data_IF_803562307609
#
_entry.id   IF_803562307609
#
_cell.length_a   1.000
_cell.length_b   1.000
_cell.length_c   1.000
_cell.angle_alpha   90.00
_cell.angle_beta   90.00
_cell.angle_gamma   90.00
#
_symmetry.space_group_name_H-M   'P 1'
#
loop_
_entity.id
_entity.type
_entity.pdbx_description
1 polymer ?
#
# COMPACT_ATOMS: atom_id res chain seq x y z
N UNK A 1 -30.77 -2.00 -2.62
CA UNK A 1 -29.69 -2.03 -3.08
C UNK A 1 -29.67 -0.69 -3.59
N UNK A 2 -28.85 0.54 -3.19
CA UNK A 2 -28.85 1.55 -3.34
C UNK A 2 -27.16 1.83 -3.89
N UNK A 3 -27.05 2.26 -4.96
CA UNK A 3 -26.13 2.63 -5.84
C UNK A 3 -26.06 4.13 -5.78
N UNK A 4 -25.00 4.70 -5.02
CA UNK A 4 -24.90 5.81 -4.93
C UNK A 4 -23.21 6.74 -5.39
N UNK A 5 -23.74 6.80 -6.34
CA UNK A 5 -22.49 7.52 -7.22
C UNK A 5 -22.12 8.90 -6.15
N UNK A 6 -21.18 9.04 -5.62
CA UNK A 6 -20.63 10.47 -5.33
C UNK A 6 -19.67 11.23 -5.99
N UNK A 7 -19.73 12.13 -6.95
CA UNK A 7 -18.87 12.62 -7.46
C UNK A 7 -17.98 13.66 -6.29
N UNK A 8 -16.91 14.11 -5.92
CA UNK A 8 -16.42 15.37 -5.46
C UNK A 8 -15.77 15.38 -6.50
N UNK A 9 -16.75 17.37 -6.82
CA UNK A 9 -15.57 18.12 -7.61
C UNK A 9 -15.13 19.21 -6.31
N UNK A 10 -13.97 18.18 -5.73
CA UNK A 10 -12.78 19.28 -5.21
C UNK A 10 -11.50 18.98 -6.56
N UNK A 11 -11.31 20.55 -6.99
CA UNK A 11 -10.97 20.83 -8.39
C UNK A 11 -9.61 20.57 -8.30
N UNK A 12 -8.81 19.75 -7.77
CA UNK A 12 -7.48 18.53 -7.90
C UNK A 12 -7.18 17.30 -8.05
N UNK A 13 -8.39 16.31 -7.94
CA UNK A 13 -8.79 14.63 -8.93
C UNK A 13 -9.86 14.56 -9.40
N UNK A 14 -9.39 14.10 -10.74
CA UNK A 14 -10.25 13.18 -11.30
C UNK A 14 -10.68 11.69 -10.85
N UNK A 15 -11.70 11.40 -9.92
CA UNK A 15 -11.49 10.37 -9.36
C UNK A 15 -13.29 9.86 -8.86
N UNK A 16 -13.54 8.93 -9.30
CA UNK A 16 -14.74 8.16 -8.80
C UNK A 16 -14.65 7.15 -7.98
N UNK A 17 -15.32 6.80 -7.15
CA UNK A 17 -15.63 5.95 -6.02
C UNK A 17 -17.31 4.64 -6.14
N UNK A 18 -17.03 3.80 -7.04
CA UNK A 18 -18.46 3.06 -6.35
C UNK A 18 -18.20 2.39 -5.45
N UNK A 19 -19.60 2.38 -4.66
CA UNK A 19 -20.18 1.77 -3.25
C UNK A 19 -21.14 0.91 -3.32
N UNK A 20 -21.05 -0.33 -2.56
CA UNK A 20 -21.64 -1.43 -2.58
C UNK A 20 -22.02 -1.48 -0.89
N UNK A 21 -23.83 -0.72 -0.83
CA UNK A 21 -23.77 -0.95 0.60
C UNK A 21 -24.55 -2.14 1.09
N UNK A 22 -23.97 -3.04 1.66
CA UNK A 22 -25.34 -4.11 2.00
C UNK A 22 -25.88 -3.62 3.13
N UNK A 23 -27.57 -4.42 2.85
CA UNK A 23 -28.42 -3.70 4.01
C UNK A 23 -28.19 -4.30 5.10
N UNK A 24 -29.10 -4.34 5.81
CA UNK A 24 -29.62 -4.70 7.65
C UNK A 24 -29.56 -6.44 7.53
N UNK A 25 -29.40 -7.37 7.07
CA UNK A 25 -29.14 -8.93 6.73
C UNK A 25 -27.88 -9.06 6.21
N UNK A 26 -27.56 -10.35 6.99
CA UNK A 26 -26.24 -11.27 6.38
C UNK A 26 -26.45 -11.85 4.97
N UNK A 27 -25.87 -12.03 4.30
CA UNK A 27 -25.88 -12.49 2.74
C UNK A 27 -24.97 -13.89 2.98
N UNK A 28 -25.78 -14.90 2.85
CA UNK A 28 -24.83 -16.65 3.24
C UNK A 28 -25.41 -17.14 1.71
N UNK A 29 -24.43 -17.57 1.45
CA UNK A 29 -24.22 -18.45 0.19
C UNK A 29 -23.58 -20.21 0.40
N UNK A 30 -24.47 -21.00 0.06
CA UNK A 30 -23.99 -22.61 -0.08
C UNK A 30 -23.17 -22.77 -1.36
N UNK A 31 -22.95 -22.00 -2.57
CA UNK A 31 -22.38 -22.51 -3.60
C UNK A 31 -20.59 -22.67 -3.44
N UNK A 32 -20.05 -23.25 -3.33
CA UNK A 32 -18.47 -23.29 -3.68
C UNK A 32 -17.80 -22.90 -4.72
N UNK A 33 -17.06 -21.82 -4.28
CA UNK A 33 -16.79 -20.73 -5.47
C UNK A 33 -14.88 -21.04 -4.76
N UNK A 34 -13.76 -21.38 -6.10
CA UNK A 34 -12.69 -21.16 -5.77
C UNK A 34 -12.18 -20.30 -5.06
N UNK A 35 -11.16 -20.04 -4.71
CA UNK A 35 -11.03 -18.50 -3.35
C UNK A 35 -10.53 -17.37 -4.25
N UNK A 36 -10.20 -17.29 -5.41
CA UNK A 36 -9.90 -16.09 -6.13
C UNK A 36 -10.92 -15.99 -7.39
N UNK A 37 -11.93 -16.73 -7.82
CA UNK A 37 -13.37 -16.05 -8.49
C UNK A 37 -14.05 -15.21 -7.90
N UNK A 38 -15.10 -14.75 -8.68
CA UNK A 38 -15.66 -13.50 -7.90
C UNK A 38 -16.90 -13.73 -7.54
N UNK A 39 -17.57 -13.55 -6.47
CA UNK A 39 -18.89 -13.89 -5.93
C UNK A 39 -20.29 -13.21 -5.75
N UNK A 40 -19.58 -12.01 -6.19
CA UNK A 40 -20.28 -10.75 -6.82
C UNK A 40 -19.97 -9.71 -7.25
N UNK A 41 -21.04 -9.68 -8.29
CA UNK A 41 -20.53 -8.07 -9.70
C UNK A 41 -21.01 -7.36 -9.25
N UNK A 42 -19.90 -6.04 -8.78
CA UNK A 42 -20.31 -5.08 -8.54
C UNK A 42 -19.01 -4.33 -8.39
N UNK A 43 -18.25 -2.99 -8.88
CA UNK A 43 -19.17 -2.43 -9.83
C UNK A 43 -17.95 -3.37 -11.56
N UNK A 44 -18.46 -3.33 -12.76
CA UNK A 44 -17.65 -3.99 -13.52
C UNK A 44 -17.95 -2.61 -14.79
N UNK A 45 -16.30 -2.52 -15.61
CA UNK A 45 -16.25 -1.97 -16.56
C UNK A 45 -16.48 -2.77 -17.43
N UNK A 46 -16.63 -2.05 -18.94
CA UNK A 46 -16.52 -2.40 -20.07
C UNK A 46 -15.47 -1.49 -20.44
N UNK A 47 -14.30 -2.64 -21.07
CA UNK A 47 -12.91 -1.73 -21.38
C UNK A 47 -12.99 -2.23 -23.10
N UNK A 48 -13.46 -0.57 -23.28
CA UNK A 48 -13.76 -0.28 -25.03
C UNK A 48 -12.58 0.48 -25.54
N UNK A 49 -12.02 0.31 -26.41
CA UNK A 49 -11.41 1.66 -27.18
C UNK A 49 -12.24 2.61 -28.24
N UNK A 50 -11.44 3.55 -27.97
CA UNK A 50 -12.15 4.63 -28.39
C UNK A 50 -12.38 5.09 -30.06
N UNK A 51 -11.12 4.42 -30.55
CA UNK A 51 -11.34 4.43 -31.93
C UNK A 51 -11.18 2.79 -32.82
N UNK A 52 -10.95 2.60 -33.83
CA UNK A 52 -10.81 1.40 -34.23
C UNK A 52 -8.85 1.09 -34.02
N UNK A 53 -8.29 2.09 -34.35
CA UNK A 53 -7.07 2.22 -34.32
C UNK A 53 -6.09 2.78 -33.12
N UNK A 54 -6.81 2.59 -31.99
CA UNK A 54 -6.43 2.50 -30.91
C UNK A 54 -6.28 1.20 -30.31
N UNK A 55 -4.67 1.23 -29.54
CA UNK A 55 -4.43 0.32 -28.54
C UNK A 55 -4.47 0.06 -27.15
N UNK A 56 -5.27 -0.41 -26.46
CA UNK A 56 -5.58 -0.36 -25.19
C UNK A 56 -4.56 -1.09 -24.63
N UNK A 57 -3.75 -0.23 -23.54
CA UNK A 57 -2.13 -1.17 -22.83
C UNK A 57 -3.43 -1.51 -21.67
N UNK A 58 -2.11 -2.16 -21.11
CA UNK A 58 -2.73 -2.56 -19.12
C UNK A 58 -1.05 -2.97 -19.02
N UNK A 59 -1.34 -2.36 -17.34
CA UNK A 59 -0.22 -3.21 -16.70
C UNK A 59 -1.10 -3.55 -15.08
N UNK A 60 -0.72 -4.17 -14.28
CA UNK A 60 -1.51 -4.24 -13.07
C UNK A 60 -0.29 -4.81 -12.00
N UNK A 61 -0.16 -4.15 -10.98
CA UNK A 61 0.41 -4.88 -9.86
C UNK A 61 0.01 -6.33 -9.51
N UNK A 62 1.00 -7.30 -9.51
CA UNK A 62 0.52 -8.85 -8.84
C UNK A 62 1.49 -8.79 -8.10
N UNK A 63 1.29 -10.28 -7.17
CA UNK A 63 1.96 -11.28 -6.55
C UNK A 63 1.41 -10.56 -4.76
N UNK A 64 2.20 -11.07 -4.12
CA UNK A 64 2.12 -11.15 -2.63
C UNK A 64 3.08 -9.56 -2.38
N UNK A 65 2.18 -8.89 -1.49
CA UNK A 65 2.47 -7.06 -1.18
C UNK A 65 2.60 -6.44 -2.14
N UNK A 66 1.61 -6.73 -3.59
CA UNK A 66 1.30 -5.73 -4.64
C UNK A 66 3.32 -5.87 -5.26
N UNK A 67 4.18 -6.89 -5.49
CA UNK A 67 5.33 -7.73 -6.00
C UNK A 67 5.77 -6.80 -6.78
N UNK A 68 6.50 -5.57 -7.06
CA UNK A 68 7.10 -5.52 -8.31
C UNK A 68 7.61 -6.27 -9.14
N UNK A 69 8.16 -7.05 -8.72
CA UNK A 69 8.74 -8.24 -9.74
C UNK A 69 7.69 -9.33 -10.54
N UNK A 70 6.18 -8.87 -9.80
CA UNK A 70 5.13 -9.93 -10.48
C UNK A 70 4.13 -8.43 -11.24
N UNK A 71 5.11 -7.59 -11.67
CA UNK A 71 4.18 -6.61 -12.15
C UNK A 71 3.38 -7.49 -14.10
N UNK A 72 2.16 -7.66 -14.16
CA UNK A 72 2.04 -8.11 -15.72
C UNK A 72 1.58 -6.79 -16.41
N UNK A 73 2.08 -7.08 -17.81
CA UNK A 73 1.84 -5.58 -18.61
C UNK A 73 1.75 -6.25 -20.09
N UNK A 74 0.66 -5.60 -21.29
CA UNK A 74 0.43 -6.33 -22.18
C UNK A 74 -0.67 -5.30 -22.76
N UNK A 75 -1.05 -5.55 -24.07
CA UNK A 75 -1.99 -5.28 -25.06
C UNK A 75 -3.30 -5.74 -24.45
N UNK A 76 -4.63 -5.24 -23.79
CA UNK A 76 -5.42 -5.65 -23.36
C UNK A 76 -6.23 -5.86 -24.81
N UNK A 77 -6.97 -7.61 -25.03
CA UNK A 77 -7.12 -8.64 -25.51
C UNK A 77 -8.41 -9.41 -25.01
N UNK A 78 -9.52 -8.88 -26.05
CA UNK A 78 -10.76 -9.12 -24.92
C UNK A 78 -11.12 -10.76 -24.75
N UNK A 79 -10.39 -11.40 -26.35
CA UNK A 79 -10.48 -12.71 -26.61
C UNK A 79 -9.52 -13.59 -25.39
N UNK A 80 -9.06 -13.25 -24.67
CA UNK A 80 -8.18 -13.64 -23.38
C UNK A 80 -8.22 -13.42 -22.24
N UNK A 81 -7.94 -13.86 -21.41
CA UNK A 81 -7.83 -13.50 -19.49
C UNK A 81 -6.72 -13.04 -19.47
N UNK A 82 -6.17 -11.76 -19.35
CA UNK A 82 -5.17 -11.09 -19.22
C UNK A 82 -4.48 -10.58 -18.36
N UNK A 83 -5.18 -10.80 -17.07
CA UNK A 83 -5.15 -10.04 -15.75
C UNK A 83 -5.65 -11.18 -14.70
N UNK A 84 -5.02 -11.54 -14.11
CA UNK A 84 -4.66 -12.15 -12.80
C UNK A 84 -5.79 -11.69 -11.77
N UNK A 85 -6.49 -12.59 -11.21
CA UNK A 85 -7.17 -12.76 -10.40
C UNK A 85 -7.08 -12.89 -8.71
N UNK A 86 -7.94 -12.84 -7.83
CA UNK A 86 -7.85 -13.55 -6.62
C UNK A 86 -6.82 -12.43 -5.64
N UNK A 87 -5.96 -12.91 -4.66
CA UNK A 87 -5.47 -12.66 -3.18
C UNK A 87 -4.37 -11.45 -3.63
N UNK A 88 -3.93 -12.51 -5.14
CA UNK A 88 -2.95 -11.57 -5.60
C UNK A 88 -2.56 -10.63 -6.76
N UNK A 89 -4.23 -10.31 -6.91
CA UNK A 89 -4.33 -9.31 -7.69
C UNK A 89 -4.34 -7.67 -7.48
N UNK A 90 -3.76 -6.70 -8.13
CA UNK A 90 -3.41 -5.28 -7.56
C UNK A 90 -4.62 -4.39 -8.32
N UNK A 91 -4.14 -3.02 -8.22
CA UNK A 91 -4.63 -2.42 -8.83
C UNK A 91 -4.43 -2.42 -10.19
N UNK A 92 -5.28 -2.38 -11.41
CA UNK A 92 -5.30 -2.32 -12.61
C UNK A 92 -5.42 -1.22 -13.39
N UNK A 93 -4.51 -0.83 -14.06
CA UNK A 93 -4.19 0.60 -14.79
C UNK A 93 -4.17 0.23 -16.35
N UNK A 94 -4.77 1.09 -16.96
CA UNK A 94 -5.44 0.93 -18.28
C UNK A 94 -4.98 2.24 -19.11
N UNK A 95 -4.18 2.27 -20.51
CA UNK A 95 -3.46 3.22 -20.70
C UNK A 95 -3.85 2.97 -22.37
N UNK A 96 -4.05 4.61 -23.03
CA UNK A 96 -3.99 4.24 -24.56
C UNK A 96 -2.42 4.73 -25.06
N UNK A 97 -1.83 3.17 -25.82
CA UNK A 97 -0.92 2.81 -26.47
C UNK A 97 -0.39 3.97 -27.11
N UNK A 98 -1.17 3.88 -28.62
CA UNK A 98 -1.01 5.04 -29.18
C UNK A 98 -1.32 6.49 -28.99
N UNK A 99 -1.08 6.71 -27.75
CA UNK A 99 -0.74 8.32 -27.32
C UNK A 99 0.52 7.81 -26.34
N UNK A 100 1.03 6.93 -26.20
CA UNK A 100 2.16 6.47 -25.26
C UNK A 100 1.93 6.41 -23.87
N UNK A 101 0.80 6.31 -23.44
CA UNK A 101 0.41 6.27 -22.34
C UNK A 101 -0.03 7.86 -21.58
N UNK A 102 -0.36 8.98 -22.30
CA UNK A 102 -0.29 10.12 -21.85
C UNK A 102 -1.93 10.73 -22.25
N UNK A 103 -2.35 11.53 -21.66
CA UNK A 103 -4.00 12.34 -21.76
C UNK A 103 -5.06 11.13 -21.27
N UNK A 104 -4.79 10.33 -20.86
CA UNK A 104 -5.97 8.89 -21.04
C UNK A 104 -4.88 7.46 -20.01
N UNK A 105 -5.00 7.82 -18.55
CA UNK A 105 -5.01 7.32 -17.61
C UNK A 105 -5.35 6.85 -16.91
N UNK A 106 -6.23 5.44 -16.70
CA UNK A 106 -7.61 5.01 -15.55
C UNK A 106 -6.58 3.86 -15.26
N UNK A 107 -6.96 4.16 -13.24
CA UNK A 107 -6.47 3.31 -12.21
C UNK A 107 -7.76 2.57 -11.40
N UNK A 108 -7.67 1.75 -11.83
CA UNK A 108 -9.19 0.47 -10.98
C UNK A 108 -8.58 -0.37 -9.89
N UNK A 109 -9.04 0.39 -8.71
CA UNK A 109 -8.13 -0.60 -7.60
C UNK A 109 -9.40 -0.70 -6.26
N UNK A 110 -9.81 -1.51 -5.76
CA UNK A 110 -10.58 -2.06 -4.11
C UNK A 110 -10.01 -0.69 -3.57
N UNK A 111 -11.13 0.04 -2.66
CA UNK A 111 -10.57 1.30 -1.57
C UNK A 111 -10.93 0.40 -0.28
N UNK A 112 -12.22 0.13 0.05
CA UNK A 112 -12.66 -0.18 1.47
C UNK A 112 -12.66 -1.63 0.96
N UNK A 113 -12.58 -2.73 2.14
CA UNK A 113 -12.40 -4.08 2.02
C UNK A 113 -11.74 -5.21 1.05
N UNK A 114 -10.48 -3.81 0.86
CA UNK A 114 -9.70 -4.47 -0.49
C UNK A 114 -9.15 -6.10 -0.47
N UNK A 115 -8.95 -6.24 0.60
CA UNK A 115 -8.57 -7.63 1.14
C UNK A 115 -9.68 -8.57 1.13
N UNK A 116 -10.69 -8.22 0.78
CA UNK A 116 -12.04 -9.29 1.03
C UNK A 116 -12.35 -9.29 -0.67
N UNK A 117 -11.55 -8.34 -1.55
CA UNK A 117 -12.15 -7.87 -3.05
C UNK A 117 -10.97 -9.15 -4.05
N UNK A 118 -12.10 -9.28 -4.94
CA UNK A 118 -11.34 -10.20 -6.29
C UNK A 118 -11.80 -9.72 -7.19
N UNK A 119 -11.02 -9.66 -8.33
CA UNK A 119 -11.30 -9.38 -9.68
C UNK A 119 -11.74 -10.52 -10.51
N UNK A 120 -12.60 -10.39 -11.91
CA UNK A 120 -12.11 -11.85 -13.14
C UNK A 120 -12.58 -10.70 -14.19
N UNK A 121 -11.90 -10.99 -15.32
CA UNK A 121 -12.32 -10.72 -16.47
C UNK A 121 -12.83 -11.66 -17.63
N UNK A 122 -13.87 -10.89 -17.93
CA UNK A 122 -14.89 -11.91 -18.92
C UNK A 122 -15.04 -10.98 -20.12
N UNK A 123 -14.27 -11.49 -21.41
CA UNK A 123 -14.34 -10.55 -22.76
C UNK A 123 -13.57 -9.50 -21.81
N UNK A 124 -14.06 -8.04 -23.09
CA UNK A 124 -14.12 -6.87 -22.63
C UNK A 124 -14.50 -6.20 -21.17
N UNK A 125 -14.81 -7.64 -20.35
CA UNK A 125 -15.70 -6.62 -19.00
C UNK A 125 -14.73 -7.21 -18.04
N UNK A 126 -14.27 -6.12 -17.12
CA UNK A 126 -13.54 -6.41 -15.85
C UNK A 126 -14.67 -5.97 -14.74
N UNK A 127 -14.61 -7.20 -13.82
CA UNK A 127 -15.63 -7.24 -12.95
C UNK A 127 -15.41 -7.47 -11.93
N UNK A 128 -15.36 -6.96 -10.33
CA UNK A 128 -14.54 -6.64 -9.15
C UNK A 128 -16.08 -7.02 -8.69
N UNK A 129 -15.74 -7.95 -7.01
CA UNK A 129 -16.25 -7.83 -5.91
C UNK A 129 -16.17 -8.99 -4.85
N UNK A 130 -17.09 -9.40 -4.16
CA UNK A 130 -16.27 -10.39 -2.90
C UNK A 130 -15.62 -11.40 -3.21
N UNK A 131 -14.59 -11.95 -2.78
CA UNK A 131 -13.68 -12.93 -3.26
C UNK A 131 -14.49 -14.09 -3.13
N UNK A 132 -14.64 -15.70 -3.56
CA UNK A 132 -15.17 -16.53 -3.59
C UNK A 132 -15.05 -17.48 -2.52
N UNK A 133 -14.02 -17.74 -2.08
CA UNK A 133 -13.90 -18.26 -0.43
C UNK A 133 -14.72 -17.78 0.43
N UNK A 134 -15.24 -16.39 0.51
CA UNK A 134 -16.08 -15.80 1.38
C UNK A 134 -17.68 -16.53 1.69
N UNK A 135 -17.92 -16.69 2.20
CA UNK A 135 -19.48 -17.88 2.49
C UNK A 135 -20.18 -16.67 2.44
N UNK A 136 -19.86 -15.81 3.88
CA UNK A 136 -21.13 -15.14 4.68
C UNK A 136 -20.70 -13.82 4.24
N UNK A 137 -21.49 -12.42 3.77
CA UNK A 137 -21.22 -11.33 3.93
C UNK A 137 -22.46 -10.90 4.97
N UNK A 138 -21.39 -9.92 6.11
CA UNK A 138 -22.24 -9.34 7.49
C UNK A 138 -22.96 -8.47 6.48
N UNK A 139 -24.26 -7.99 7.39
CA UNK A 139 -25.18 -6.99 7.30
C UNK A 139 -24.49 -5.86 7.87
N UNK A 140 -24.55 -5.04 6.79
CA UNK A 140 -24.05 -3.35 6.60
C UNK A 140 -22.87 -3.28 5.87
N UNK A 141 -21.89 -4.21 5.87
CA UNK A 141 -20.93 -4.41 4.79
C UNK A 141 -20.93 -3.51 3.60
N UNK A 142 -19.85 -3.13 3.41
CA UNK A 142 -19.98 -2.03 2.56
C UNK A 142 -18.33 -2.16 1.77
N UNK A 143 -18.18 -1.98 0.68
CA UNK A 143 -17.26 -2.09 -0.43
C UNK A 143 -17.44 -1.04 -1.01
N UNK A 144 -16.25 -0.57 -1.50
CA UNK A 144 -15.50 0.29 -2.28
C UNK A 144 -14.55 0.48 -3.41
N UNK A 145 -14.60 0.84 -4.65
CA UNK A 145 -13.76 0.43 -5.95
C UNK A 145 -13.48 2.05 -5.79
N UNK A 146 -12.52 2.51 -6.49
CA UNK A 146 -11.81 3.78 -6.64
C UNK A 146 -11.32 3.67 -8.41
N UNK A 147 -11.73 4.73 -8.99
CA UNK A 147 -11.51 4.79 -10.51
C UNK A 147 -10.77 6.85 -10.17
N UNK A 148 -9.43 6.17 -11.11
CA UNK A 148 -8.96 7.70 -10.69
C UNK A 148 -8.55 7.78 -12.04
N UNK A 149 -8.62 9.10 -12.59
CA UNK A 149 -8.04 9.49 -13.99
C UNK A 149 -7.26 10.33 -13.53
N UNK A 150 -6.01 10.36 -14.67
CA UNK A 150 -4.94 11.49 -15.26
C UNK A 150 -5.23 11.30 -16.87
N UNK A 151 -4.86 13.13 -16.77
CA UNK A 151 -4.58 13.22 -18.16
C UNK A 151 -2.68 13.47 -18.42
N UNK A 152 -1.90 13.38 -17.13
CA UNK A 152 -0.65 13.13 -17.39
C UNK A 152 -0.29 11.71 -17.86
N UNK A 153 0.94 11.66 -17.98
CA UNK A 153 1.85 10.63 -18.40
C UNK A 153 1.25 9.10 -17.02
N UNK A 154 1.41 7.90 -17.78
CA UNK A 154 1.46 6.79 -16.99
C UNK A 154 2.42 7.13 -15.71
N UNK A 155 3.64 7.15 -15.43
CA UNK A 155 4.43 7.66 -14.16
C UNK A 155 3.56 8.94 -13.25
N UNK A 156 3.51 9.80 -13.53
CA UNK A 156 2.83 10.66 -13.18
C UNK A 156 1.53 10.86 -12.84
N UNK A 157 0.33 10.01 -13.07
CA UNK A 157 -0.68 9.35 -12.73
C UNK A 157 -0.01 8.67 -11.58
N UNK A 158 0.58 7.11 -11.59
CA UNK A 158 0.69 6.45 -10.22
C UNK A 158 1.75 6.97 -9.73
N UNK A 159 2.19 8.04 -9.74
CA UNK A 159 2.91 8.66 -8.61
C UNK A 159 1.45 9.73 -7.78
N UNK A 160 0.94 9.86 -8.55
CA UNK A 160 -0.73 10.37 -7.78
C UNK A 160 -1.48 9.63 -7.04
N UNK A 161 -1.26 8.41 -7.48
CA UNK A 161 -2.00 7.29 -7.03
C UNK A 161 -1.85 6.60 -6.16
N UNK A 162 -0.77 6.43 -5.87
CA UNK A 162 0.30 5.07 -5.52
C UNK A 162 0.71 5.66 -3.60
N UNK A 163 -0.22 7.25 -3.07
CA UNK A 163 -0.15 7.91 -2.53
C UNK A 163 1.43 8.34 -1.70
N UNK A 164 2.26 7.69 -2.62
CA UNK A 164 3.73 8.32 -2.65
C UNK A 164 4.69 7.07 -1.96
N UNK A 165 4.07 5.70 -2.24
CA UNK A 165 4.76 4.44 -2.16
C UNK A 165 6.36 4.71 -2.91
N UNK A 166 6.08 5.27 -4.11
CA UNK A 166 7.21 5.61 -5.25
C UNK A 166 8.37 5.78 -4.36
N UNK A 167 8.51 6.62 -3.03
CA UNK A 167 9.63 7.34 -2.17
C UNK A 167 10.00 6.09 -1.29
N UNK A 168 10.08 5.06 -1.41
CA UNK A 168 10.34 3.82 -0.94
C UNK A 168 11.70 3.41 -1.65
N UNK A 169 12.66 3.29 -0.82
CA UNK A 169 14.03 3.54 -1.09
C UNK A 169 14.44 4.60 -2.38
N UNK A 170 13.82 5.21 -2.49
CA UNK A 170 13.69 6.28 -3.63
C UNK A 170 13.81 7.95 -2.98
N UNK A 171 14.39 9.02 -3.62
CA UNK A 171 14.21 10.04 -3.48
C UNK A 171 13.98 10.70 -4.58
N UNK A 172 13.61 12.25 -4.37
CA UNK A 172 13.40 13.29 -5.53
C UNK A 172 15.32 13.75 -5.99
N UNK A 173 15.67 13.44 -7.63
CA UNK A 173 16.88 13.14 -7.94
C UNK A 173 18.00 14.53 -7.46
N UNK A 174 18.62 14.26 -7.12
CA UNK A 174 20.04 14.94 -6.32
C UNK A 174 19.33 15.50 -4.53
N UNK A 175 18.43 14.73 -4.44
CA UNK A 175 18.02 15.29 -3.05
C UNK A 175 18.15 14.16 -1.90
N UNK A 176 18.34 14.29 -0.57
CA UNK A 176 18.39 13.38 0.04
C UNK A 176 16.39 12.92 0.51
N UNK A 177 16.27 12.37 1.87
CA UNK A 177 14.86 12.52 2.22
C UNK A 177 14.22 13.33 3.02
N UNK A 178 15.26 13.86 3.53
CA UNK A 178 14.59 15.29 4.63
C UNK A 178 13.99 16.33 3.52
N UNK A 179 15.32 16.50 2.51
CA UNK A 179 15.03 17.47 1.00
C UNK A 179 13.70 17.04 0.54
N UNK A 180 13.66 15.46 0.16
CA UNK A 180 12.20 15.13 -0.70
C UNK A 180 11.35 15.31 0.17
N UNK A 181 11.18 15.28 1.60
CA UNK A 181 9.59 15.14 2.01
C UNK A 181 9.44 16.48 1.88
N UNK A 182 10.20 17.51 2.69
CA UNK A 182 10.01 18.37 2.50
C UNK A 182 9.78 19.60 0.96
N UNK A 183 10.22 18.56 0.05
CA UNK A 183 10.01 19.35 -1.23
C UNK A 183 8.38 18.89 -1.35
N UNK A 184 8.27 17.75 -1.49
CA UNK A 184 7.05 17.04 -1.45
C UNK A 184 5.74 17.69 -0.96
N UNK A 185 5.87 17.62 0.62
CA UNK A 185 4.85 18.57 1.51
C UNK A 185 4.72 19.87 0.95
N UNK A 186 5.40 20.81 0.22
CA UNK A 186 5.47 21.99 -0.64
C UNK A 186 4.91 22.02 -1.61
N UNK A 187 4.88 21.07 -2.45
CA UNK A 187 4.21 21.20 -3.91
C UNK A 187 2.84 19.82 -4.00
N UNK A 188 2.73 19.11 -2.96
CA UNK A 188 1.56 18.29 -3.01
C UNK A 188 0.25 18.73 -2.81
N UNK A 189 -0.55 18.78 -3.47
CA UNK A 189 -1.90 19.53 -3.23
C UNK A 189 -2.86 18.47 -2.73
N UNK A 190 -2.71 17.36 -2.39
CA UNK A 190 -3.37 16.16 -1.92
C UNK A 190 -3.40 16.68 -0.27
N UNK A 191 -4.26 16.30 0.58
CA UNK A 191 -4.03 16.82 2.17
C UNK A 191 -3.87 15.25 2.31
N UNK A 192 -2.63 15.27 2.84
CA UNK A 192 -2.02 13.86 3.67
C UNK A 192 -2.60 14.14 5.20
N UNK A 193 -2.82 13.37 5.96
CA UNK A 193 -3.16 13.42 7.57
C UNK A 193 -1.72 13.22 8.18
N UNK A 194 -0.87 11.63 7.98
CA UNK A 194 0.54 10.96 8.34
C UNK A 194 1.46 11.14 6.99
N UNK A 195 2.93 11.04 7.61
CA UNK A 195 3.63 10.18 6.75
C UNK A 195 4.14 9.11 7.31
N UNK A 196 4.81 7.63 6.74
CA UNK A 196 4.98 6.65 7.23
C UNK A 196 6.59 6.28 6.50
N UNK A 197 7.17 6.51 7.35
CA UNK A 197 8.85 5.91 7.78
C UNK A 197 9.17 4.45 7.48
N UNK A 198 9.13 3.73 6.50
CA UNK A 198 9.19 2.29 6.29
C UNK A 198 11.03 1.71 7.13
N UNK A 199 11.37 1.16 6.23
CA UNK A 199 12.62 0.58 6.62
C UNK A 199 13.57 1.42 6.19
N UNK A 200 14.00 2.02 5.36
CA UNK A 200 15.29 2.89 5.24
C UNK A 200 15.78 3.93 5.68
N UNK A 201 14.76 4.40 6.96
CA UNK A 201 15.13 5.32 7.59
C UNK A 201 15.99 5.55 8.60
N UNK A 202 16.25 4.26 9.24
CA UNK A 202 16.92 4.01 10.57
C UNK A 202 17.95 2.75 10.30
N UNK A 203 18.81 2.29 11.28
CA UNK A 203 20.07 1.56 11.25
C UNK A 203 19.41 0.40 11.32
N UNK A 204 20.34 -0.49 10.24
CA UNK A 204 20.17 -1.82 10.43
C UNK A 204 21.35 -2.37 11.03
N UNK A 205 21.09 -3.54 11.75
CA UNK A 205 21.93 -4.73 11.85
C UNK A 205 22.34 -5.90 11.23
N UNK A 206 22.63 -7.07 11.76
CA UNK A 206 22.80 -8.34 11.40
C UNK A 206 21.41 -8.87 10.92
N UNK A 207 21.86 -8.92 9.37
CA UNK A 207 20.68 -9.48 8.57
C UNK A 207 19.63 -8.72 8.56
N UNK A 208 19.78 -7.87 8.74
CA UNK A 208 18.40 -6.70 8.49
C UNK A 208 18.10 -6.13 9.56
N UNK A 209 18.24 -6.65 10.84
CA UNK A 209 17.24 -6.02 12.12
C UNK A 209 17.41 -4.72 12.64
N UNK A 210 16.63 -4.37 13.20
CA UNK A 210 16.71 -3.27 13.78
C UNK A 210 18.12 -3.28 14.77
N UNK A 211 18.85 -2.19 14.70
CA UNK A 211 20.28 -2.43 15.44
C UNK A 211 20.24 -0.89 16.74
N UNK A 212 19.63 0.30 15.76
CA UNK A 212 19.52 1.42 15.87
C UNK A 212 18.20 1.65 15.74
N UNK A 213 16.57 2.89 16.21
CA UNK A 213 15.91 3.02 15.73
C UNK A 213 15.96 4.87 16.02
N UNK A 214 17.24 4.91 15.39
CA UNK A 214 17.12 6.33 15.36
C UNK A 214 17.48 6.93 13.87
N UNK A 215 16.82 8.17 13.48
CA UNK A 215 17.50 8.96 12.42
C UNK A 215 18.90 9.08 11.85
N UNK A 216 19.25 8.31 10.44
CA UNK A 216 20.43 8.57 9.97
C UNK A 216 20.81 9.50 9.47
N UNK A 217 21.64 10.40 9.71
CA UNK A 217 22.35 11.86 9.51
C UNK A 217 22.58 11.54 7.87
N UNK A 218 22.90 10.82 7.28
CA UNK A 218 23.10 10.62 5.88
C UNK A 218 21.53 10.88 5.06
N UNK A 219 20.86 10.77 5.59
CA UNK A 219 19.39 11.15 4.90
C UNK A 219 18.40 11.92 5.52
N UNK A 220 18.39 12.22 7.00
CA UNK A 220 17.87 12.89 7.77
C UNK A 220 18.94 14.07 8.10
N UNK A 221 19.94 15.23 7.39
CA UNK A 221 20.78 15.73 8.45
C UNK A 221 20.30 17.07 9.57
N UNK A 222 19.33 17.20 9.63
CA UNK A 222 18.75 18.16 10.98
C UNK A 222 17.65 16.96 11.80
N UNK A 223 17.84 15.72 11.31
CA UNK A 223 16.63 14.68 12.27
C UNK A 223 15.37 15.42 12.00
N UNK A 224 15.01 13.51 12.69
CA UNK A 224 13.33 13.61 12.63
C UNK A 224 12.52 14.92 12.96
N UNK A 225 13.11 15.62 14.20
CA UNK A 225 12.41 16.58 15.20
C UNK A 225 12.34 17.57 13.77
N UNK A 226 13.27 18.04 12.92
CA UNK A 226 13.27 19.23 12.23
C UNK A 226 12.19 18.80 11.24
N UNK A 227 12.37 17.83 9.98
CA UNK A 227 11.45 17.46 9.43
C UNK A 227 10.15 17.74 9.91
N UNK A 228 9.70 16.94 11.08
CA UNK A 228 8.24 17.11 12.20
C UNK A 228 7.59 18.58 11.95
N UNK A 229 8.67 19.56 12.22
CA UNK A 229 8.35 21.01 12.10
C UNK A 229 7.75 21.86 11.26
N UNK A 230 9.27 21.50 10.10
CA UNK A 230 8.75 21.86 8.87
C UNK A 230 8.01 21.64 7.88
N UNK A 231 6.93 20.24 8.65
CA UNK A 231 5.91 19.66 7.62
C UNK A 231 4.65 20.10 8.43
N UNK A 232 4.36 21.35 9.13
CA UNK A 232 3.43 21.25 9.96
C UNK A 232 3.24 20.58 10.75
N UNK A 233 3.65 20.23 11.64
CA UNK A 233 3.66 18.74 12.69
C UNK A 233 2.78 18.07 12.28
N UNK A 234 2.35 17.52 10.63
CA UNK A 234 2.04 16.22 10.30
C UNK A 234 2.84 14.92 10.95
N UNK A 235 1.38 14.36 12.04
CA UNK A 235 1.92 13.40 12.22
C UNK A 235 2.75 12.08 11.69
N UNK A 236 3.08 11.24 12.17
CA UNK A 236 4.39 9.63 11.43
C UNK A 236 3.73 8.23 12.32
N UNK A 237 3.73 7.88 10.68
CA UNK A 237 3.84 6.53 11.44
C UNK A 237 5.18 5.47 11.06
N UNK A 238 5.92 4.52 11.75
CA UNK A 238 7.22 4.29 11.72
C UNK A 238 7.31 3.31 12.11
N UNK A 239 8.31 2.05 10.91
CA UNK A 239 8.55 0.49 10.84
C UNK A 239 9.20 0.35 11.20
N UNK A 240 9.56 -0.44 11.58
CA UNK A 240 11.27 -1.67 11.54
C UNK A 240 10.66 -2.55 11.66
N UNK A 241 11.94 -4.26 11.14
CA UNK A 241 11.78 -5.54 11.16
C UNK A 241 11.77 -5.78 12.59
N UNK A 242 12.41 -7.07 12.61
CA UNK A 242 12.57 -7.46 14.09
C UNK A 242 14.30 -6.89 14.62
N UNK A 243 14.30 -7.42 16.09
CA UNK A 243 15.83 -6.59 16.67
C UNK A 243 16.82 -7.33 16.41
N UNK A 244 18.03 -6.26 15.67
CA UNK A 244 19.31 -7.32 15.17
C UNK A 244 19.87 -7.85 16.65
N UNK A 245 20.69 -9.34 16.36
CA UNK A 245 21.52 -9.61 17.57
C UNK A 245 22.53 -8.31 18.19
N UNK A 246 23.04 -7.67 16.85
CA UNK A 246 24.16 -6.85 17.52
C UNK A 246 23.41 -5.01 17.86
N UNK A 247 22.22 -5.11 18.67
CA UNK A 247 21.32 -3.99 18.63
C UNK A 247 22.02 -3.27 20.11
N UNK A 248 21.94 -2.07 19.51
CA UNK A 248 22.70 -1.02 20.91
C UNK A 248 22.15 -1.16 22.38
N UNK A 249 20.38 -1.58 22.00
CA UNK A 249 19.54 -1.52 23.05
C UNK A 249 19.79 -2.66 23.96
N UNK A 250 20.31 -3.86 23.40
CA UNK A 250 20.88 -4.56 24.62
C UNK A 250 21.88 -4.64 25.74
N UNK A 251 22.62 -3.09 25.56
CA UNK A 251 23.53 -3.04 26.33
C UNK A 251 22.71 -2.28 27.82
N UNK A 252 21.52 -2.06 27.49
CA UNK A 252 20.55 -1.59 28.59
C UNK A 252 19.07 -1.95 28.86
N UNK A 253 18.65 -2.84 28.05
CA UNK A 253 17.87 -3.37 28.60
C UNK A 253 17.67 -5.54 28.08
N UNK A 254 16.79 -6.24 28.75
CA UNK A 254 17.16 -7.59 28.83
C UNK A 254 16.76 -7.71 26.91
N UNK A 255 17.48 -8.57 26.56
CA UNK A 255 17.40 -9.62 25.26
C UNK A 255 17.75 -10.58 25.54
N UNK A 256 16.32 -11.52 24.55
CA UNK A 256 16.72 -13.01 24.25
C UNK A 256 17.36 -12.72 22.99
N UNK A 257 18.84 -13.96 22.76
CA UNK A 257 19.61 -14.14 21.95
C UNK A 257 19.46 -15.31 21.20
N UNK A 258 18.89 -15.29 19.90
CA UNK A 258 18.94 -16.49 18.97
C UNK A 258 20.45 -16.87 18.15
N UNK A 259 21.41 -16.80 18.36
CA UNK A 259 22.80 -16.76 17.93
C UNK A 259 22.73 -17.57 16.56
N UNK A 260 21.65 -18.36 15.91
CA UNK A 260 21.65 -19.19 15.02
C UNK A 260 20.69 -18.40 14.01
N UNK A 261 20.25 -17.88 14.17
CA UNK A 261 19.51 -16.91 12.96
C UNK A 261 19.91 -16.03 13.01
N UNK A 262 20.92 -15.43 13.93
CA UNK A 262 21.08 -13.73 14.59
C UNK A 262 20.19 -12.76 14.25
N UNK A 263 19.24 -13.05 15.38
CA UNK A 263 18.18 -12.38 15.86
C UNK A 263 17.95 -12.19 17.09
N UNK A 264 17.29 -11.04 18.34
CA UNK A 264 17.34 -10.90 19.12
C UNK A 264 15.86 -10.40 19.36
N UNK A 265 15.57 -10.74 20.89
CA UNK A 265 14.02 -10.43 20.87
C UNK A 265 14.12 -10.14 22.17
N UNK A 266 13.60 -8.65 22.36
CA UNK A 266 13.42 -7.89 23.84
C UNK A 266 12.78 -8.45 24.59
N UNK A 267 13.53 -8.52 26.40
CA UNK A 267 12.74 -9.25 27.02
C UNK A 267 12.72 -8.66 28.12
N UNK A 268 11.45 -8.79 28.64
CA UNK A 268 10.92 -8.16 30.20
C UNK A 268 9.91 -6.88 30.10
N UNK A 269 9.58 -5.91 30.84
CA UNK A 269 8.42 -5.04 30.92
C UNK A 269 8.54 -4.12 29.37
N UNK A 270 7.68 -3.08 29.66
CA UNK A 270 7.67 -2.32 28.47
C UNK A 270 8.42 -1.30 28.82
N UNK A 271 9.47 -1.28 29.72
CA UNK A 271 10.18 -0.12 29.65
C UNK A 271 11.37 0.30 28.32
N UNK A 272 11.68 -0.37 27.28
CA UNK A 272 12.05 -0.39 26.19
C UNK A 272 11.14 -0.03 25.41
N UNK A 273 9.66 -0.30 25.12
CA UNK A 273 9.23 0.25 24.45
C UNK A 273 8.20 1.73 24.98
N UNK A 274 8.26 2.07 25.91
CA UNK A 274 8.00 3.18 26.78
C UNK A 274 9.18 4.59 26.30
N UNK A 275 10.28 4.14 26.42
CA UNK A 275 11.72 4.91 25.86
C UNK A 275 11.55 5.08 24.86
N UNK A 276 11.57 3.90 24.04
CA UNK A 276 11.67 4.46 22.37
C UNK A 276 10.28 4.99 22.07
N UNK A 277 9.28 4.45 22.24
CA UNK A 277 7.49 5.14 21.82
C UNK A 277 7.72 6.61 22.41
N UNK A 278 7.61 6.74 23.54
CA UNK A 278 7.42 8.25 24.14
C UNK A 278 8.53 8.89 23.65
N UNK A 279 9.92 9.11 23.46
CA UNK A 279 11.05 10.01 22.47
C UNK A 279 10.56 10.42 21.30
N UNK A 280 9.82 9.34 21.23
CA UNK A 280 9.05 9.14 19.52
C UNK A 280 8.10 10.20 19.41
N UNK A 281 7.36 9.84 20.03
CA UNK A 281 6.05 10.66 19.92
C UNK A 281 5.96 12.81 20.43
N UNK A 282 6.78 12.73 21.64
CA UNK A 282 7.38 13.61 21.87
C UNK A 282 7.99 14.59 20.64
N UNK A 283 9.22 14.06 19.98
CA UNK A 283 10.03 14.67 19.38
C UNK A 283 10.16 14.97 17.98
N UNK A 284 9.42 13.84 17.47
CA UNK A 284 8.94 13.50 16.02
C UNK A 284 7.66 13.32 15.56
N UNK A 285 6.38 13.27 16.55
CA UNK A 285 4.94 13.29 15.99
C UNK A 285 4.76 11.92 15.77
N UNK A 286 5.48 10.23 16.41
CA UNK A 286 4.90 9.23 16.19
C UNK A 286 3.67 9.17 16.23
N UNK A 287 2.62 8.45 15.77
CA UNK A 287 1.46 8.14 16.51
C UNK A 287 0.92 6.84 16.11
N UNK A 288 2.09 6.12 15.21
CA UNK A 288 2.06 4.59 14.78
C UNK A 288 3.48 3.98 15.31
N UNK A 289 3.19 2.99 15.63
CA UNK A 289 4.55 2.13 15.83
C UNK A 289 4.03 0.85 15.11
N UNK A 290 5.02 0.70 13.54
CA UNK A 290 4.71 -1.08 12.84
C UNK A 290 5.96 -1.97 13.01
N UNK A 291 5.70 -2.73 13.50
CA UNK A 291 7.47 -3.85 13.64
C UNK A 291 6.51 -5.39 12.34
N UNK A 292 7.85 -5.29 11.37
CA UNK A 292 7.57 -6.33 11.02
C UNK A 292 8.36 -7.17 10.41
N UNK A 293 8.17 -8.69 9.80
CA UNK A 293 8.85 -9.80 9.92
C UNK A 293 9.05 -10.76 10.90
N UNK A 294 8.12 -10.41 12.37
CA UNK A 294 8.11 -10.70 13.77
C UNK A 294 7.44 -12.55 13.65
N UNK A 295 6.81 -12.92 12.08
CA UNK A 295 6.73 -14.33 11.83
C UNK A 295 8.24 -15.22 11.78
N UNK A 296 8.91 -14.19 10.79
CA UNK A 296 10.53 -14.81 10.61
C UNK A 296 11.31 -14.70 12.07
N UNK A 297 10.82 -13.89 12.90
CA UNK A 297 11.61 -13.69 14.17
C UNK A 297 10.87 -15.14 15.28
N UNK A 298 9.70 -15.18 14.99
CA UNK A 298 8.89 -16.38 16.07
C UNK A 298 8.87 -17.83 15.62
N UNK A 299 9.23 -17.85 13.95
CA UNK A 299 8.93 -19.06 12.95
C UNK A 299 9.76 -19.90 13.40
N UNK A 300 11.37 -19.00 13.40
CA UNK A 300 12.40 -19.79 13.09
C UNK A 300 13.61 -19.82 14.79
N UNK A 301 12.69 -18.88 15.64
CA UNK A 301 13.16 -19.23 17.06
C UNK A 301 12.60 -20.12 18.00
N UNK A 302 11.34 -21.13 17.39
CA UNK A 302 10.88 -22.55 17.59
C UNK A 302 11.94 -23.77 18.29
N UNK A 303 13.50 -23.37 17.91
CA UNK A 303 14.30 -24.54 18.19
C UNK A 303 15.68 -24.04 19.48
N UNK A 304 15.27 -22.72 19.73
CA UNK A 304 16.42 -22.36 21.09
C UNK A 304 16.21 -22.69 22.18
#
# INVERSE_FOLDING_TARGET
YECIYTYSSIEFYSSITFRLNIGTKDLTNNINLKMDQVRTVFPSFKIEQIDTNEYRGYFTFEGVMMGYDEMHRDIWKSSNTVIKSGMEAGPVVLFNLTQHGQNDVIILSPFVQFMATSLSQQDNILQYGVMGSIKTIPANYNHTMILFYSSNRINDALRQYDGGAYYYYNTESGLNYEETLLSVHKKITLPFHYIQLDSWWYYKGLKGGVSQWKSRPDIFPDGLPSVYHQMDSIPSAAHNRYSALDTVYSDKYNFAFDHINEMSLPMGNDSLWIDLLSDASHNWGLIMYEQDWLHAQTSKTRHA
#
